data_IF_160612032744
#
_entry.id   IF_160612032744
#
_cell.length_a   1.000
_cell.length_b   1.000
_cell.length_c   1.000
_cell.angle_alpha   90.00
_cell.angle_beta   90.00
_cell.angle_gamma   90.00
#
_symmetry.space_group_name_H-M   'P 1'
#
loop_
_entity.id
_entity.type
_entity.pdbx_description
1 polymer ?
#
# COMPACT_ATOMS: atom_id res chain seq x y z
N UNK A 1 31.84 -13.90 20.26
CA UNK A 1 30.94 -12.96 19.39
C UNK A 1 29.97 -12.96 18.64
N UNK A 2 28.67 -13.27 19.03
CA UNK A 2 27.54 -14.30 17.97
C UNK A 2 26.69 -12.95 17.76
N UNK A 3 26.68 -13.20 16.66
CA UNK A 3 25.78 -12.55 15.90
C UNK A 3 23.81 -13.27 16.17
N UNK A 4 23.58 -12.61 16.95
CA UNK A 4 22.17 -12.97 17.15
C UNK A 4 21.39 -12.04 15.61
N UNK A 5 21.35 -13.26 14.69
CA UNK A 5 19.95 -13.22 13.89
C UNK A 5 18.34 -13.13 14.74
N UNK A 6 17.98 -11.67 14.13
CA UNK A 6 17.06 -11.78 14.91
C UNK A 6 16.20 -12.87 13.80
N UNK A 7 15.39 -13.29 15.06
CA UNK A 7 14.32 -14.28 14.75
C UNK A 7 13.58 -14.81 13.89
N UNK A 8 13.28 -14.63 12.76
CA UNK A 8 11.74 -14.97 11.97
C UNK A 8 10.15 -15.13 12.78
N UNK A 9 10.45 -15.65 14.07
CA UNK A 9 9.32 -15.67 15.42
C UNK A 9 8.79 -13.82 15.15
N UNK A 10 9.72 -12.67 14.96
CA UNK A 10 9.10 -11.33 15.71
C UNK A 10 8.28 -10.55 15.10
N UNK A 11 7.89 -10.89 13.56
CA UNK A 11 6.60 -10.33 13.20
C UNK A 11 5.37 -11.16 13.59
N UNK A 12 5.32 -12.66 13.88
CA UNK A 12 4.16 -13.08 14.66
C UNK A 12 4.07 -12.90 15.75
N UNK A 13 5.83 -12.63 16.43
CA UNK A 13 5.00 -12.24 18.06
C UNK A 13 4.35 -10.52 18.16
N UNK A 14 5.10 -9.53 17.31
CA UNK A 14 4.44 -8.15 17.21
C UNK A 14 2.59 -8.36 16.88
N UNK A 15 2.24 -9.46 16.01
CA UNK A 15 1.03 -9.52 15.42
C UNK A 15 0.55 -10.06 16.70
N UNK A 16 1.02 -11.24 17.70
CA UNK A 16 0.52 -11.53 18.74
C UNK A 16 0.46 -10.84 20.18
N UNK A 17 1.15 -9.24 19.92
CA UNK A 17 1.16 -8.49 21.02
C UNK A 17 0.25 -7.82 21.52
N UNK A 18 -0.96 -8.04 21.10
CA UNK A 18 -2.59 -7.96 20.86
C UNK A 18 -3.33 -7.98 20.10
N UNK A 19 -4.02 -9.22 19.95
CA UNK A 19 -4.59 -10.14 19.33
C UNK A 19 -5.62 -9.51 18.23
N UNK A 20 -5.90 -8.81 19.18
CA UNK A 20 -7.19 -7.65 18.19
C UNK A 20 -6.73 -6.53 17.86
N UNK A 21 -5.93 -6.60 17.13
CA UNK A 21 -5.32 -4.92 16.41
C UNK A 21 -4.74 -4.98 15.32
N UNK A 22 -4.90 -4.36 14.47
CA UNK A 22 -4.35 -4.40 12.75
C UNK A 22 -2.87 -4.14 12.94
N UNK A 23 -2.02 -4.99 12.22
CA UNK A 23 -0.85 -4.73 11.72
C UNK A 23 -0.10 -4.12 10.83
N UNK A 24 -0.13 -2.69 11.17
CA UNK A 24 0.61 -1.22 10.06
C UNK A 24 1.55 -1.79 9.61
N UNK A 25 2.61 -1.91 7.82
CA UNK A 25 3.60 -2.21 8.33
C UNK A 25 4.16 -1.21 6.79
N UNK A 26 5.12 -0.15 7.27
CA UNK A 26 5.79 0.65 6.78
C UNK A 26 7.08 0.06 5.99
N UNK A 27 7.65 0.82 4.85
CA UNK A 27 9.15 0.62 4.80
C UNK A 27 9.73 1.29 5.06
N UNK A 28 10.80 1.71 5.58
CA UNK A 28 12.28 2.94 5.41
C UNK A 28 12.63 2.96 4.31
N UNK A 29 12.88 4.16 3.69
CA UNK A 29 13.74 4.51 2.84
C UNK A 29 15.31 3.99 3.09
N UNK A 30 16.28 3.43 2.34
CA UNK A 30 17.56 3.09 3.00
C UNK A 30 18.29 4.25 2.72
N UNK A 31 19.15 4.59 3.60
CA UNK A 31 19.88 5.87 4.29
C UNK A 31 20.95 5.90 3.06
N UNK A 32 21.01 4.99 2.09
CA UNK A 32 21.49 4.92 0.49
C UNK A 32 21.00 5.03 -0.56
N UNK A 33 19.92 5.28 -0.92
CA UNK A 33 18.84 5.40 -1.79
C UNK A 33 18.52 6.63 -2.30
N UNK A 34 19.85 6.82 -3.67
CA UNK A 34 19.75 7.79 -4.30
C UNK A 34 18.84 8.73 -4.34
N UNK A 35 17.56 8.19 -4.43
CA UNK A 35 16.38 8.74 -4.79
C UNK A 35 15.86 9.46 -3.40
N UNK A 36 15.60 9.29 -2.19
CA UNK A 36 15.39 9.63 -1.49
C UNK A 36 16.79 10.47 -0.42
N UNK A 37 17.83 10.78 -0.82
CA UNK A 37 19.06 11.01 -0.26
C UNK A 37 19.02 12.24 0.51
N UNK A 38 18.17 13.10 -0.33
CA UNK A 38 18.08 15.11 0.39
C UNK A 38 16.84 14.17 1.25
N UNK A 39 15.59 14.02 1.12
CA UNK A 39 14.47 14.28 2.19
C UNK A 39 14.59 13.25 2.93
N UNK A 40 15.52 11.92 3.15
CA UNK A 40 15.67 11.12 4.15
C UNK A 40 15.01 11.16 5.18
N UNK A 41 15.69 12.59 5.93
CA UNK A 41 15.43 12.65 7.41
C UNK A 41 13.92 13.39 7.45
N UNK A 42 13.50 13.44 6.44
CA UNK A 42 11.99 14.14 6.74
C UNK A 42 11.19 12.74 6.51
N UNK A 43 10.92 11.96 5.25
CA UNK A 43 10.57 10.86 4.91
C UNK A 43 10.86 10.10 6.37
N UNK A 44 12.04 9.64 7.24
CA UNK A 44 11.99 8.35 8.45
C UNK A 44 11.72 9.23 9.64
N UNK A 45 11.72 10.76 9.45
CA UNK A 45 10.86 11.33 10.50
C UNK A 45 9.68 11.52 10.70
N UNK A 46 8.88 11.43 9.47
CA UNK A 46 7.35 11.04 9.26
C UNK A 46 6.88 10.09 9.49
N UNK A 47 7.52 8.81 9.41
CA UNK A 47 7.06 7.44 9.24
C UNK A 47 7.33 6.73 10.75
N UNK A 48 8.27 7.70 11.41
CA UNK A 48 8.81 7.55 13.39
C UNK A 48 7.59 8.40 13.96
N UNK A 49 7.14 9.24 13.61
CA UNK A 49 5.76 10.27 14.31
C UNK A 49 4.92 9.19 14.00
N UNK A 50 4.25 8.88 12.35
CA UNK A 50 3.17 8.26 12.10
C UNK A 50 3.26 6.93 13.26
N UNK A 51 4.10 6.04 13.06
CA UNK A 51 4.19 4.68 13.82
C UNK A 51 4.08 5.34 15.50
N UNK A 52 4.16 6.01 16.10
CA UNK A 52 4.24 6.31 17.51
C UNK A 52 2.49 6.50 17.65
N UNK A 53 2.34 7.67 16.72
CA UNK A 53 1.03 7.77 16.74
C UNK A 53 0.12 6.80 16.65
N UNK A 54 0.09 5.86 15.87
CA UNK A 54 -0.42 4.47 15.94
C UNK A 54 -0.36 3.62 16.39
N UNK A 55 0.45 3.24 17.28
CA UNK A 55 0.92 2.53 18.14
C UNK A 55 0.13 2.11 19.60
N UNK A 56 -0.52 3.60 19.86
CA UNK A 56 -1.29 3.53 21.53
C UNK A 56 -2.50 2.69 20.48
N UNK A 57 -3.20 2.19 19.29
CA UNK A 57 -4.41 1.95 18.89
C UNK A 57 -3.86 0.42 18.16
N UNK A 58 -2.64 1.00 17.79
CA UNK A 58 -2.43 -0.63 16.25
C UNK A 58 -1.47 -1.27 16.43
N UNK A 59 -1.01 -2.28 16.46
CA UNK A 59 0.31 -2.95 15.84
C UNK A 59 1.08 -2.50 14.79
N UNK A 60 2.46 -1.80 14.95
CA UNK A 60 2.75 -0.77 13.71
C UNK A 60 4.35 -1.68 13.62
N UNK A 61 4.79 -1.81 12.50
CA UNK A 61 6.26 -2.12 12.34
C UNK A 61 6.67 -1.50 11.03
N UNK A 62 8.20 -1.31 11.13
CA UNK A 62 8.71 -0.53 10.19
C UNK A 62 10.03 -1.25 9.92
N UNK A 63 10.02 -1.87 8.61
CA UNK A 63 11.03 -2.66 7.96
C UNK A 63 12.22 -1.62 7.79
N UNK A 64 13.24 -1.77 7.79
CA UNK A 64 14.34 -1.35 7.57
C UNK A 64 15.75 -2.24 7.14
N UNK A 65 16.77 -1.50 6.39
CA UNK A 65 17.68 -2.16 6.05
C UNK A 65 18.82 -2.63 7.11
N UNK A 66 19.76 -2.68 7.62
CA UNK A 66 20.29 -3.00 8.57
C UNK A 66 21.37 -1.68 9.00
N UNK A 67 21.55 -0.35 8.33
CA UNK A 67 22.07 0.02 7.87
C UNK A 67 21.07 1.60 8.49
N UNK A 68 20.11 1.72 8.04
CA UNK A 68 19.12 2.44 8.29
C UNK A 68 18.52 2.41 9.82
N UNK A 69 18.47 1.06 10.09
CA UNK A 69 18.31 0.97 11.74
C UNK A 69 18.67 2.09 12.80
N UNK A 70 20.07 2.28 12.97
CA UNK A 70 20.39 3.09 14.11
C UNK A 70 20.07 4.36 14.18
N UNK A 71 19.29 4.70 12.75
CA UNK A 71 18.48 6.39 12.54
C UNK A 71 17.26 6.25 13.51
N UNK A 72 16.06 5.38 13.00
CA UNK A 72 15.39 5.21 13.61
C UNK A 72 14.97 4.65 14.67
N UNK A 73 16.27 3.81 15.12
CA UNK A 73 16.46 3.41 16.46
C UNK A 73 16.94 4.52 17.58
N UNK A 74 17.26 5.68 17.50
CA UNK A 74 18.12 6.71 17.64
C UNK A 74 19.09 6.41 18.52
N UNK A 75 20.15 5.38 17.92
CA UNK A 75 21.13 4.93 17.79
C UNK A 75 22.37 6.05 17.10
N UNK A 76 21.90 6.82 16.41
CA UNK A 76 22.31 7.95 15.63
C UNK A 76 21.71 9.31 15.64
N UNK A 77 22.22 9.90 15.67
CA UNK A 77 20.99 11.45 16.23
C UNK A 77 20.44 12.29 15.24
N UNK A 78 19.78 12.06 14.14
CA UNK A 78 18.85 13.11 13.10
C UNK A 78 17.58 13.26 13.73
N UNK A 79 17.22 12.33 13.76
CA UNK A 79 15.40 11.87 14.10
C UNK A 79 14.94 12.82 15.83
N UNK A 80 14.11 13.42 15.28
CA UNK A 80 13.93 13.93 16.84
C UNK A 80 12.89 12.98 17.90
N UNK A 81 12.34 12.13 17.29
CA UNK A 81 11.77 11.05 17.62
C UNK A 81 12.59 9.37 17.39
N UNK A 82 12.31 8.28 18.31
CA UNK A 82 12.75 7.12 17.96
C UNK A 82 11.63 6.09 18.18
N UNK A 83 11.87 5.11 17.74
CA UNK A 83 11.16 3.67 18.03
C UNK A 83 11.87 2.73 18.75
N UNK A 84 11.30 2.10 19.63
CA UNK A 84 12.02 0.97 20.75
C UNK A 84 12.42 -0.16 18.89
N UNK A 85 13.13 -0.81 19.38
CA UNK A 85 13.78 -2.00 18.61
C UNK A 85 12.69 -2.81 18.23
N UNK A 86 12.10 -3.76 18.72
CA UNK A 86 10.76 -4.51 18.79
C UNK A 86 9.94 -3.53 17.63
N UNK A 87 9.47 -2.69 17.51
CA UNK A 87 8.92 -1.92 16.26
C UNK A 87 9.49 -1.48 14.95
N UNK A 88 11.28 -2.38 15.32
CA UNK A 88 11.88 -2.28 13.39
C UNK A 88 12.19 -3.54 13.22
N UNK A 89 12.11 -3.83 12.11
CA UNK A 89 12.31 -5.60 11.46
C UNK A 89 13.33 -5.00 10.30
N UNK A 90 14.46 -6.07 10.38
CA UNK A 90 15.74 -6.07 9.69
C UNK A 90 15.35 -6.47 8.39
N UNK A 91 14.73 -5.90 6.99
CA UNK A 91 14.52 -6.25 5.78
C UNK A 91 14.95 -5.52 4.74
N UNK A 92 15.52 -5.89 3.79
CA UNK A 92 15.44 -4.98 2.33
C UNK A 92 14.43 -4.77 1.49
N UNK A 93 13.68 -3.94 1.61
CA UNK A 93 12.88 -3.31 0.62
C UNK A 93 13.38 -2.15 0.20
N UNK A 94 13.39 -2.43 -1.68
CA UNK A 94 13.76 -1.36 -2.48
C UNK A 94 13.06 -0.39 -2.64
N UNK A 95 11.69 0.04 -2.12
CA UNK A 95 10.72 0.85 -2.78
C UNK A 95 10.03 0.95 -1.35
N UNK A 96 9.47 2.34 -1.25
CA UNK A 96 8.84 2.68 0.12
C UNK A 96 7.06 2.65 0.09
N UNK A 97 7.00 2.56 -1.38
CA UNK A 97 5.32 2.65 -1.45
C UNK A 97 5.03 1.16 -1.47
N UNK A 98 5.39 0.23 -0.08
CA UNK A 98 4.66 -0.89 -0.14
C UNK A 98 3.67 -1.50 -0.21
N UNK A 99 2.23 -0.06 -0.26
CA UNK A 99 0.85 -0.58 -0.67
C UNK A 99 0.99 -1.35 -2.09
N UNK A 100 2.06 -0.45 -3.09
CA UNK A 100 1.79 -1.07 -4.49
C UNK A 100 2.68 -2.83 -5.17
N UNK A 101 3.22 -3.15 -4.13
CA UNK A 101 4.01 -4.80 -4.33
C UNK A 101 3.59 -5.41 -3.05
N UNK A 102 3.24 -4.94 -1.91
CA UNK A 102 2.98 -6.16 -1.14
C UNK A 102 1.77 -7.23 -1.09
N UNK A 103 1.70 -8.31 -0.46
CA UNK A 103 0.47 -9.01 -0.69
C UNK A 103 -0.92 -8.10 -0.43
N UNK A 104 -1.98 -8.77 -1.32
CA UNK A 104 -3.15 -7.70 -1.13
C UNK A 104 -4.40 -9.11 -1.36
N UNK A 105 -5.19 -8.50 -0.75
CA UNK A 105 -6.67 -9.21 -1.10
C UNK A 105 -7.67 -9.76 0.42
N UNK A 106 -9.04 -9.70 0.79
CA UNK A 106 -9.18 -9.60 1.49
C UNK A 106 -9.98 -10.86 1.85
N UNK A 107 -9.96 -11.64 0.65
CA UNK A 107 -10.50 -13.27 0.91
C UNK A 107 -9.01 -14.27 1.15
N UNK A 108 -8.62 -14.09 0.44
CA UNK A 108 -6.98 -14.65 0.37
C UNK A 108 -5.79 -13.09 -0.05
N UNK A 109 -4.58 -13.61 0.90
CA UNK A 109 -3.81 -13.04 0.93
C UNK A 109 -3.01 -13.41 0.13
N UNK A 110 -3.12 -12.63 -1.09
CA UNK A 110 -1.96 -13.25 -2.35
C UNK A 110 -1.37 -12.07 -2.88
N UNK A 111 -0.22 -12.95 -3.30
CA UNK A 111 0.84 -12.03 -3.71
C UNK A 111 0.59 -12.21 -4.95
N UNK A 112 0.79 -11.02 -6.31
CA UNK A 112 0.81 -10.67 -7.39
C UNK A 112 1.85 -10.24 -8.16
N UNK A 113 2.21 -10.19 -9.02
CA UNK A 113 3.62 -9.71 -9.86
C UNK A 113 3.05 -7.94 -9.54
N UNK A 114 3.96 -7.46 -9.41
CA UNK A 114 4.39 -6.23 -9.55
C UNK A 114 4.87 -5.51 -10.54
N UNK A 115 5.22 -4.70 -11.55
CA UNK A 115 5.34 -3.70 -12.72
C UNK A 115 5.15 -2.61 -12.74
N UNK A 116 6.15 -1.68 -12.53
CA UNK A 116 5.73 -0.43 -13.23
C UNK A 116 6.30 -0.07 -14.47
N UNK A 117 5.81 0.61 -14.88
CA UNK A 117 5.55 1.04 -16.31
C UNK A 117 6.07 2.20 -16.15
N UNK A 118 6.64 3.08 -15.78
CA UNK A 118 7.77 3.96 -15.76
C UNK A 118 8.55 4.19 -15.37
N UNK A 119 9.44 2.74 -15.24
CA UNK A 119 10.77 2.49 -14.93
C UNK A 119 11.23 1.53 -15.56
N UNK A 120 12.67 1.09 -15.49
CA UNK A 120 12.82 0.02 -16.33
C UNK A 120 12.36 -1.52 -15.74
N UNK A 121 12.22 -2.55 -16.66
CA UNK A 121 11.62 -3.51 -16.45
C UNK A 121 12.50 -4.16 -14.89
N UNK A 122 13.78 -3.93 -14.97
CA UNK A 122 15.13 -4.85 -14.18
C UNK A 122 14.32 -4.11 -12.69
N UNK A 123 14.45 -3.22 -12.51
CA UNK A 123 14.29 -2.13 -11.55
C UNK A 123 13.06 -2.39 -10.71
N UNK A 124 11.43 -2.32 -11.48
CA UNK A 124 10.42 -3.08 -11.11
C UNK A 124 10.17 -4.48 -10.71
N UNK A 125 11.04 -5.45 -11.22
CA UNK A 125 11.42 -6.56 -11.24
C UNK A 125 12.12 -6.90 -9.86
N UNK A 126 13.21 -6.06 -9.62
CA UNK A 126 14.50 -5.67 -7.98
C UNK A 126 13.26 -5.46 -6.92
N UNK A 127 12.21 -4.43 -7.19
CA UNK A 127 11.26 -4.09 -6.34
C UNK A 127 10.60 -5.01 -5.67
N UNK A 128 10.15 -5.90 -7.00
CA UNK A 128 8.89 -7.04 -6.69
C UNK A 128 9.95 -8.33 -5.49
N UNK A 129 11.09 -8.31 -6.45
CA UNK A 129 11.63 -9.46 -5.94
C UNK A 129 12.20 -8.97 -4.20
N UNK A 130 12.09 -8.25 -3.89
CA UNK A 130 12.65 -7.48 -2.29
C UNK A 130 11.61 -8.05 -1.54
N UNK A 131 10.47 -7.80 -1.84
CA UNK A 131 9.31 -8.21 -0.91
C UNK A 131 9.17 -10.16 -1.16
N UNK A 132 9.25 -10.32 -2.20
CA UNK A 132 9.41 -12.10 -2.23
C UNK A 132 10.19 -12.18 -1.46
N UNK A 133 11.64 -12.04 -1.23
CA UNK A 133 12.83 -12.38 -0.51
C UNK A 133 12.39 -12.24 1.11
N UNK A 134 11.28 -11.06 1.32
CA UNK A 134 11.08 -10.45 2.88
C UNK A 134 10.36 -11.39 2.90
N UNK A 135 9.49 -11.70 2.46
CA UNK A 135 7.98 -12.99 3.12
C UNK A 135 8.94 -14.27 2.75
N UNK A 136 9.30 -14.56 2.50
CA UNK A 136 10.41 -15.91 2.28
C UNK A 136 11.23 -16.27 3.51
N UNK A 137 11.93 -14.85 3.62
CA UNK A 137 13.09 -15.01 4.94
C UNK A 137 11.97 -15.22 6.10
N UNK A 138 10.81 -14.25 6.46
CA UNK A 138 10.14 -14.10 7.48
C UNK A 138 9.20 -15.04 7.51
N UNK A 139 9.15 -15.66 6.67
CA UNK A 139 7.95 -17.19 6.68
C UNK A 139 6.97 -16.66 6.68
N UNK A 140 6.26 -15.55 6.02
CA UNK A 140 5.13 -14.90 6.10
C UNK A 140 4.25 -16.00 4.88
N UNK A 141 3.06 -16.58 5.85
CA UNK A 141 2.40 -17.38 5.31
C UNK A 141 1.35 -16.59 4.31
N UNK A 142 1.34 -17.14 2.98
CA UNK A 142 0.32 -16.46 1.53
C UNK A 142 -0.60 -17.47 1.25
N UNK A 143 -1.56 -17.16 1.17
CA UNK A 143 -2.96 -18.05 0.49
C UNK A 143 -2.47 -18.47 -0.96
N UNK A 144 -1.73 -17.75 -1.55
CA UNK A 144 -0.87 -17.66 -2.97
C UNK A 144 -0.19 -16.76 -3.48
N UNK A 145 0.45 -17.17 -4.29
CA UNK A 145 1.33 -16.65 -4.76
C UNK A 145 0.55 -16.71 -6.40
N UNK A 146 0.44 -15.23 -7.20
CA UNK A 146 -0.19 -15.60 -8.53
C UNK A 146 0.94 -14.97 -9.72
N UNK A 147 1.55 -15.61 -10.49
CA UNK A 147 2.69 -15.61 -11.25
C UNK A 147 2.14 -15.49 -12.56
N UNK A 148 0.79 -15.06 -13.13
CA UNK A 148 0.80 -15.06 -14.08
C UNK A 148 -0.18 -13.26 -14.25
N UNK A 149 -0.61 -12.71 -13.08
CA UNK A 149 -1.01 -11.55 -13.13
C UNK A 149 -0.59 -10.53 -12.55
N UNK A 150 -0.35 -9.39 -13.37
CA UNK A 150 0.16 -8.05 -12.17
C UNK A 150 -0.55 -7.16 -12.21
N UNK A 151 -0.53 -6.45 -11.07
CA UNK A 151 -1.25 -5.79 -10.12
C UNK A 151 -0.48 -4.91 -9.36
N UNK A 152 -0.87 -3.80 -9.16
CA UNK A 152 -0.56 -2.91 -8.17
C UNK A 152 -1.55 -2.30 -7.45
N UNK A 153 -1.06 -1.81 -6.02
CA UNK A 153 -2.17 -1.37 -5.01
C UNK A 153 -2.89 -0.38 -5.09
N UNK A 154 -1.44 0.58 -6.00
CA UNK A 154 -2.51 1.82 -6.69
C UNK A 154 -3.18 2.15 -7.68
N UNK A 155 -3.77 0.32 -8.23
CA UNK A 155 -5.11 0.74 -8.96
C UNK A 155 -5.96 -0.64 -8.35
N UNK A 156 -5.88 -0.57 -6.72
CA UNK A 156 -7.01 -1.36 -6.03
C UNK A 156 -7.49 -0.53 -4.47
N UNK A 157 -8.21 -0.52 -4.63
CA UNK A 157 -9.12 -0.22 -3.35
C UNK A 157 -9.95 -1.23 -2.65
N UNK A 158 -9.70 -1.15 -1.47
CA UNK A 158 -10.95 -2.46 -0.98
C UNK A 158 -11.51 -2.26 0.49
N UNK A 159 -12.36 -2.74 1.00
CA UNK A 159 -12.64 -2.61 2.34
C UNK A 159 -12.46 -3.09 3.17
N UNK A 160 -11.23 -4.02 3.28
CA UNK A 160 -10.69 -4.90 4.46
C UNK A 160 -11.24 -6.09 4.09
N UNK A 161 -12.90 -6.66 3.55
CA UNK A 161 -14.04 -6.88 3.96
C UNK A 161 -14.58 -7.98 2.62
N UNK A 162 -15.18 -7.17 2.00
CA UNK A 162 -15.62 -7.97 0.76
C UNK A 162 -15.56 -7.56 -0.77
N UNK A 163 -15.67 -5.76 -0.58
CA UNK A 163 -15.84 -5.19 -1.92
C UNK A 163 -14.36 -4.55 -1.89
N UNK A 164 -13.73 -4.56 -3.46
CA UNK A 164 -12.66 -3.91 -4.31
C UNK A 164 -13.30 -2.99 -5.28
N UNK A 165 -12.78 -1.64 -5.75
CA UNK A 165 -12.84 -0.89 -6.72
C UNK A 165 -11.40 -0.77 -7.53
N UNK A 166 -11.19 -1.33 -8.59
CA UNK A 166 -10.20 -1.51 -9.53
C UNK A 166 -10.35 -1.12 -10.69
N UNK A 167 -9.27 -0.24 -11.00
CA UNK A 167 -9.01 0.57 -11.95
C UNK A 167 -8.51 -0.45 -12.98
N UNK A 168 -9.49 -0.12 -14.41
CA UNK A 168 -9.27 -0.87 -15.71
C UNK A 168 -7.72 -0.74 -16.50
N UNK A 169 -6.99 0.37 -16.02
CA UNK A 169 -5.21 -0.21 -16.11
C UNK A 169 -5.05 -1.61 -15.46
N UNK A 170 -5.38 -1.99 -14.89
CA UNK A 170 -5.09 -3.82 -14.58
C UNK A 170 -5.37 -4.65 -15.60
N UNK A 171 -6.50 -4.95 -16.30
CA UNK A 171 -7.13 -5.02 -17.75
C UNK A 171 -6.11 -4.83 -18.58
N UNK A 172 -5.97 -3.79 -18.76
CA UNK A 172 -5.17 -3.46 -20.14
C UNK A 172 -3.64 -3.84 -20.10
N UNK A 173 -3.02 -3.49 -18.27
CA UNK A 173 -2.14 -4.08 -18.57
C UNK A 173 -1.43 -5.52 -18.55
N UNK A 174 -3.00 -6.44 -18.38
CA UNK A 174 -2.53 -8.04 -18.54
C UNK A 174 -3.16 -8.10 -19.60
N UNK A 175 -3.69 -7.69 -20.59
CA UNK A 175 -4.08 -7.81 -21.84
C UNK A 175 -3.14 -8.68 -22.79
N UNK A 176 -2.07 -8.55 -22.78
CA UNK A 176 -1.25 -9.43 -23.86
C UNK A 176 -0.76 -10.03 -23.10
N UNK A 177 -1.27 -11.08 -21.56
CA UNK A 177 -0.52 -11.81 -20.61
C UNK A 177 -1.62 -13.18 -20.93
N UNK A 178 -3.29 -12.87 -20.63
CA UNK A 178 -4.33 -12.98 -20.54
C UNK A 178 -5.58 -12.58 -21.14
N UNK A 179 -6.45 -13.03 -21.44
CA UNK A 179 -7.52 -12.53 -21.64
C UNK A 179 -8.50 -11.89 -20.19
N UNK A 180 -9.42 -11.31 -20.92
CA UNK A 180 -9.75 -10.39 -19.82
C UNK A 180 -10.89 -11.35 -18.89
N UNK A 181 -11.34 -12.59 -19.17
CA UNK A 181 -11.98 -12.90 -18.39
C UNK A 181 -11.11 -13.78 -17.52
N UNK A 182 -10.66 -14.07 -18.15
CA UNK A 182 -9.20 -14.67 -17.09
C UNK A 182 -8.71 -13.97 -15.65
N UNK A 183 -8.13 -12.81 -15.84
CA UNK A 183 -8.13 -11.44 -15.20
C UNK A 183 -9.01 -11.48 -13.95
N UNK A 184 -10.31 -11.52 -14.52
CA UNK A 184 -11.63 -11.08 -13.50
C UNK A 184 -11.51 -12.40 -12.74
N UNK A 185 -11.46 -13.82 -13.51
CA UNK A 185 -11.76 -14.85 -12.40
C UNK A 185 -10.58 -14.77 -11.23
N UNK A 186 -9.50 -14.51 -11.56
CA UNK A 186 -8.28 -14.26 -10.62
C UNK A 186 -8.23 -13.20 -9.63
N UNK A 187 -8.83 -11.68 -10.38
CA UNK A 187 -9.45 -11.39 -8.95
C UNK A 187 -10.73 -11.61 -8.39
N UNK A 188 -11.65 -12.10 -8.87
CA UNK A 188 -12.78 -12.55 -7.99
C UNK A 188 -12.24 -14.00 -6.89
N UNK A 189 -11.03 -14.41 -7.32
CA UNK A 189 -10.84 -15.39 -6.23
C UNK A 189 -9.75 -14.57 -5.39
N UNK A 190 -9.82 -13.44 -5.09
CA UNK A 190 -8.71 -12.46 -4.42
C UNK A 190 -9.87 -11.45 -3.18
N UNK A 191 -11.02 -11.17 -4.52
CA UNK A 191 -12.26 -10.26 -3.76
C UNK A 191 -13.75 -10.66 -4.26
N UNK A 192 -14.45 -10.67 -2.98
CA UNK A 192 -15.95 -11.12 -3.46
C UNK A 192 -16.75 -10.42 -4.62
N UNK A 193 -16.53 -9.47 -4.04
CA UNK A 193 -17.37 -7.93 -5.04
C UNK A 193 -16.28 -7.44 -5.72
N UNK A 194 -16.31 -7.14 -6.89
CA UNK A 194 -15.30 -6.42 -7.68
C UNK A 194 -16.18 -5.47 -8.29
N UNK A 195 -15.74 -3.55 -8.50
CA UNK A 195 -16.24 -2.96 -9.20
C UNK A 195 -14.72 -2.64 -10.34
N UNK A 196 -14.99 -2.35 -11.19
CA UNK A 196 -14.12 -1.98 -12.69
C UNK A 196 -14.19 -0.24 -12.66
N UNK A 197 -13.92 0.44 -12.56
CA UNK A 197 -13.83 1.96 -13.04
C UNK A 197 -12.74 2.16 -14.20
N UNK A 198 -13.20 3.56 -15.06
CA UNK A 198 -12.07 3.91 -16.42
C UNK A 198 -10.73 4.49 -15.35
N UNK A 199 -9.74 4.22 -16.26
CA UNK A 199 -8.81 5.30 -16.07
C UNK A 199 -8.67 6.56 -15.83
N UNK A 200 -8.55 7.27 -14.93
CA UNK A 200 -9.11 9.02 -14.94
C UNK A 200 -7.66 9.79 -15.61
N UNK A 201 -8.14 10.25 -17.15
CA UNK A 201 -7.44 10.41 -18.06
C UNK A 201 -6.59 11.48 -18.08
N UNK A 202 -7.27 12.59 -16.70
CA UNK A 202 -6.72 14.04 -16.89
C UNK A 202 -5.88 14.66 -15.89
N UNK A 203 -5.21 13.35 -15.37
CA UNK A 203 -4.10 13.55 -14.03
C UNK A 203 -3.34 12.50 -14.02
N UNK A 204 -1.99 12.74 -13.30
CA UNK A 204 -1.29 11.70 -12.85
C UNK A 204 -1.24 10.64 -11.45
N UNK A 205 -3.05 11.24 -10.94
CA UNK A 205 -2.96 10.70 -10.00
C UNK A 205 -3.55 9.52 -10.17
N UNK A 206 -3.17 8.47 -9.20
CA UNK A 206 -3.57 7.13 -8.70
C UNK A 206 -5.15 6.94 -8.43
N UNK A 207 -5.42 5.55 -8.31
CA UNK A 207 -6.68 5.38 -7.49
C UNK A 207 -6.93 5.59 -6.21
N UNK A 208 -5.89 4.74 -5.62
CA UNK A 208 -5.84 5.34 -4.28
C UNK A 208 -5.24 6.87 -3.87
N UNK A 209 -4.97 7.71 -4.52
CA UNK A 209 -4.94 8.86 -4.64
C UNK A 209 -6.06 9.66 -4.95
N UNK A 210 -7.58 8.65 -5.06
CA UNK A 210 -8.66 9.60 -5.04
C UNK A 210 -9.99 8.87 -4.75
N UNK A 211 -10.03 7.30 -4.67
CA UNK A 211 -10.81 6.84 -3.88
C UNK A 211 -10.13 6.26 -2.66
N UNK A 212 -10.86 6.60 -1.29
CA UNK A 212 -11.01 5.20 -0.73
C UNK A 212 -12.30 4.84 -0.06
N UNK A 213 -12.06 3.51 0.86
CA UNK A 213 -12.97 3.23 1.96
C UNK A 213 -13.11 3.60 3.03
N UNK A 214 -13.66 4.23 3.62
CA UNK A 214 -13.56 4.72 5.04
C UNK A 214 -14.46 4.05 6.40
N UNK A 215 -15.23 3.08 5.65
CA UNK A 215 -16.46 1.86 6.17
C UNK A 215 -16.84 1.18 5.19
N UNK A 216 -17.12 -0.09 5.42
CA UNK A 216 -18.12 -0.94 5.04
C UNK A 216 -18.56 -0.44 3.55
N UNK A 217 -19.52 0.73 4.02
CA UNK A 217 -20.59 0.95 2.98
C UNK A 217 -20.02 2.75 2.67
N UNK A 218 -18.97 2.87 3.05
CA UNK A 218 -18.27 5.07 2.60
C UNK A 218 -17.33 4.69 2.10
N UNK A 219 -17.55 5.48 0.73
CA UNK A 219 -16.61 5.53 -0.38
C UNK A 219 -16.15 7.44 -0.46
N UNK A 220 -15.29 7.88 0.09
CA UNK A 220 -14.58 8.97 0.05
C UNK A 220 -14.07 9.18 -1.43
N UNK A 221 -14.32 10.23 -2.13
CA UNK A 221 -13.83 10.75 -3.20
C UNK A 221 -13.43 12.07 -2.93
N UNK A 222 -11.74 12.55 -3.52
CA UNK A 222 -11.28 13.33 -3.81
C UNK A 222 -11.89 14.16 -4.58
N UNK A 223 -11.59 15.82 -4.37
CA UNK A 223 -12.11 16.40 -5.45
C UNK A 223 -11.80 16.49 -6.95
N UNK A 224 -12.74 15.63 -7.76
CA UNK A 224 -12.85 15.84 -9.20
C UNK A 224 -13.07 16.70 -10.26
N UNK A 225 -12.59 16.70 -11.50
CA UNK A 225 -13.63 17.68 -12.34
C UNK A 225 -14.83 16.76 -12.27
N UNK A 226 -16.20 17.66 -12.31
CA UNK A 226 -17.06 17.66 -12.35
C UNK A 226 -17.49 16.55 -13.17
N UNK A 227 -17.23 16.43 -14.58
CA UNK A 227 -18.21 14.93 -15.68
C UNK A 227 -16.93 14.03 -15.02
N UNK A 228 -15.86 13.94 -14.48
CA UNK A 228 -15.34 12.61 -13.98
C UNK A 228 -15.73 12.29 -12.83
N UNK A 229 -16.15 12.84 -12.37
CA UNK A 229 -17.13 12.25 -10.88
C UNK A 229 -17.88 12.02 -11.22
N UNK A 230 -18.99 12.57 -11.94
CA UNK A 230 -20.53 12.06 -12.29
C UNK A 230 -20.31 10.67 -13.35
N UNK A 231 -19.28 10.08 -13.65
CA UNK A 231 -19.31 9.39 -14.24
C UNK A 231 -18.80 8.25 -13.20
N UNK A 232 -17.70 8.53 -12.62
CA UNK A 232 -17.56 7.61 -11.78
C UNK A 232 -18.57 6.86 -10.88
N UNK A 233 -19.23 8.46 -9.92
CA UNK A 233 -20.80 8.24 -9.32
C UNK A 233 -21.89 7.36 -9.87
N UNK A 234 -22.25 7.34 -11.48
CA UNK A 234 -22.73 6.50 -12.03
C UNK A 234 -21.94 5.14 -12.41
N UNK A 235 -20.86 4.86 -12.64
CA UNK A 235 -20.95 3.56 -12.23
C UNK A 235 -20.56 3.26 -11.23
N UNK A 236 -20.21 3.80 -9.68
CA UNK A 236 -20.42 3.52 -8.25
C UNK A 236 -21.51 2.90 -8.33
N UNK A 237 -23.12 3.57 -8.22
CA UNK A 237 -24.14 3.31 -8.22
C UNK A 237 -24.68 2.21 -8.87
N UNK A 238 -24.32 2.29 -10.42
CA UNK A 238 -24.98 1.00 -11.15
C UNK A 238 -24.27 -0.44 -10.55
N UNK A 239 -23.39 -0.19 -9.88
CA UNK A 239 -23.40 -2.11 -9.62
C UNK A 239 -23.21 -2.24 -7.73
N UNK A 240 -23.14 -0.75 -7.02
CA UNK A 240 -23.28 -0.65 -5.80
C UNK A 240 -24.52 0.18 -5.15
N UNK A 241 -25.53 -0.08 -6.00
CA UNK A 241 -26.56 1.04 -6.17
C UNK A 241 -26.88 1.21 -4.62
N UNK A 242 -27.19 0.51 -3.56
CA UNK A 242 -27.62 0.68 -1.93
C UNK A 242 -26.76 -0.01 -0.99
N UNK A 243 -25.27 -0.26 -1.50
CA UNK A 243 -24.26 -1.15 -0.95
C UNK A 243 -23.35 0.14 -0.58
N UNK A 244 -23.64 1.32 -0.85
CA UNK A 244 -22.48 2.08 -0.83
C UNK A 244 -22.72 3.65 -0.80
N UNK A 245 -22.16 4.84 0.00
CA UNK A 245 -22.98 5.98 0.32
C UNK A 245 -21.15 7.11 -0.06
N UNK A 246 -21.21 7.78 -1.02
CA UNK A 246 -20.39 8.63 -1.55
C UNK A 246 -20.23 9.69 -0.84
N UNK A 247 -18.65 10.42 -0.37
CA UNK A 247 -18.93 11.34 0.51
C UNK A 247 -17.40 12.19 0.08
N UNK A 248 -17.43 13.50 -0.33
CA UNK A 248 -17.07 14.10 -1.11
C UNK A 248 -15.45 14.48 -0.01
N UNK A 249 -14.73 14.57 -0.23
CA UNK A 249 -13.30 14.80 0.01
C UNK A 249 -13.05 16.11 -0.13
N UNK A 250 -12.69 17.43 0.79
CA UNK A 250 -12.01 18.74 0.29
C UNK A 250 -10.67 18.49 -0.49
N UNK A 251 -10.12 19.20 -1.81
CA UNK A 251 -8.84 19.41 -2.12
C UNK A 251 -8.16 20.54 -2.03
N UNK A 252 -7.34 20.62 -1.23
CA UNK A 252 -6.23 21.81 -0.64
C UNK A 252 -5.26 21.81 -2.24
N UNK A 253 -5.35 22.40 -3.33
CA UNK A 253 -4.74 22.20 -4.76
C UNK A 253 -3.52 23.46 -4.40
N UNK A 254 -1.90 23.28 -4.28
CA UNK A 254 -1.16 24.28 -3.90
C UNK A 254 -1.20 24.66 -5.74
N UNK A 255 -0.70 25.59 -5.97
CA UNK A 255 -0.40 26.28 -7.28
C UNK A 255 0.66 25.40 -8.39
N UNK A 256 1.32 24.61 -7.51
CA UNK A 256 1.91 23.66 -8.21
C UNK A 256 1.24 22.64 -7.90
N UNK A 257 0.62 21.98 -9.34
CA UNK A 257 -0.69 21.29 -9.74
C UNK A 257 0.38 19.66 -10.11
N UNK A 258 1.25 19.62 -9.39
CA UNK A 258 1.93 17.85 -9.55
C UNK A 258 1.97 17.68 -8.29
N UNK A 259 1.61 16.08 -8.60
CA UNK A 259 1.47 15.03 -7.42
C UNK A 259 0.24 14.76 -6.81
N UNK A 260 0.39 14.21 -5.61
CA UNK A 260 -1.17 13.77 -4.78
C UNK A 260 -0.91 15.16 -3.47
N UNK A 261 -0.76 16.41 -3.67
CA UNK A 261 -0.53 17.54 -2.56
C UNK A 261 -1.90 17.62 -2.69
N UNK A 262 -2.23 17.40 -0.79
CA UNK A 262 -3.40 18.39 -0.37
C UNK A 262 -4.96 17.26 -1.03
N UNK A 263 -4.41 16.31 -1.52
CA UNK A 263 -5.34 15.21 -1.25
C UNK A 263 -5.35 13.89 -0.07
N UNK A 264 -6.51 14.32 0.47
CA UNK A 264 -6.73 13.48 1.59
C UNK A 264 -6.91 11.99 1.51
N UNK A 265 -7.65 11.26 0.20
CA UNK A 265 -7.90 10.24 0.05
C UNK A 265 -6.69 8.96 0.37
N UNK A 266 -5.42 9.87 -0.05
CA UNK A 266 -4.35 8.48 0.89
C UNK A 266 -4.42 8.53 2.34
N UNK A 267 -5.58 8.20 2.57
CA UNK A 267 -6.01 7.13 3.80
C UNK A 267 -5.86 6.35 4.75
N UNK A 268 -4.98 6.18 6.24
CA UNK A 268 -5.32 5.12 6.48
C UNK A 268 -6.24 5.04 7.38
N UNK A 269 -7.42 3.83 7.12
CA UNK A 269 -8.19 3.83 7.98
C UNK A 269 -7.65 2.61 9.04
N UNK A 270 -8.26 2.93 10.32
CA UNK A 270 -7.95 2.08 11.63
C UNK A 270 -9.14 1.64 12.36
N UNK A 271 -9.20 0.92 13.37
CA UNK A 271 -10.15 0.29 13.96
C UNK A 271 -10.76 1.32 15.01
N UNK A 272 -9.98 2.21 15.48
CA UNK A 272 -9.77 3.34 16.04
C UNK A 272 -9.93 5.00 15.73
#
# INVERSE_FOLDING_TARGET
MGSEHLRPELIGTIAARQENRTLIVLAAPSVWDVNYLDDFGEIAGFQVELARILHEHENVIIIADRHTIPYLSGSVELLKNHLPLDAIVEGNIYDINLHDFAPLGVKKFVKFIYRNNDWADIASKQVDDSMNTFLTQNRIRLDKRELELVVSGKDVIDNGINKAIISNRILEQNANRMPEWATMIKLYNVFKKIMIVPPFNQTDLRLDDLIAFIDEEIVVVSSLDYMVYDRLAAELQKKYRRDIMLLDLPVTRSKDEEGNCGIYSALLATDK
#
